data_IF_240106540381
#
_entry.id   IF_240106540381
#
_cell.length_a   1.000
_cell.length_b   1.000
_cell.length_c   1.000
_cell.angle_alpha   90.00
_cell.angle_beta   90.00
_cell.angle_gamma   90.00
#
_symmetry.space_group_name_H-M   'P 1'
#
loop_
_entity.id
_entity.type
_entity.pdbx_description
1 polymer ?
#
# COMPACT_ATOMS: atom_id res chain seq x y z
N UNK A 1 -60.25 41.99 22.09
CA UNK A 1 -59.69 42.02 20.86
C UNK A 1 -58.85 41.40 20.77
N UNK A 2 -58.63 40.53 19.39
CA UNK A 2 -57.83 39.53 18.95
C UNK A 2 -56.31 40.00 18.78
N UNK A 3 -55.26 38.95 19.56
CA UNK A 3 -53.78 39.35 19.53
C UNK A 3 -53.39 37.88 18.45
N UNK A 4 -52.79 38.49 17.42
CA UNK A 4 -52.63 37.69 16.32
C UNK A 4 -51.13 37.53 16.62
N UNK A 5 -50.48 36.35 17.43
CA UNK A 5 -49.43 35.78 16.96
C UNK A 5 -48.50 35.77 15.62
N UNK A 6 -47.45 36.09 14.93
CA UNK A 6 -46.86 35.72 14.13
C UNK A 6 -46.08 35.04 14.49
N UNK A 7 -45.77 33.90 14.03
CA UNK A 7 -44.73 32.95 14.03
C UNK A 7 -43.34 33.23 13.31
N UNK A 8 -42.43 33.81 13.19
CA UNK A 8 -41.27 33.90 12.46
C UNK A 8 -40.89 32.67 12.57
N UNK A 9 -40.77 31.89 11.23
CA UNK A 9 -40.12 30.65 11.40
C UNK A 9 -38.87 31.48 10.63
N UNK A 10 -37.38 30.89 11.30
CA UNK A 10 -36.10 30.93 10.42
C UNK A 10 -35.98 29.82 9.84
N UNK A 11 -35.83 29.57 8.54
CA UNK A 11 -35.46 28.60 7.64
C UNK A 11 -33.71 29.16 7.80
N UNK A 12 -32.79 28.24 8.85
CA UNK A 12 -31.36 28.33 8.60
C UNK A 12 -30.79 27.18 7.70
N UNK A 13 -30.51 27.70 6.37
CA UNK A 13 -29.92 26.90 5.43
C UNK A 13 -28.93 26.44 5.74
N UNK A 14 -28.88 25.14 5.93
CA UNK A 14 -27.32 24.95 6.70
C UNK A 14 -26.83 24.24 5.26
N UNK A 15 -25.58 24.51 4.92
CA UNK A 15 -25.27 24.13 3.51
C UNK A 15 -24.39 22.71 4.04
N UNK A 16 -24.50 21.69 3.44
CA UNK A 16 -23.66 20.48 3.49
C UNK A 16 -22.30 20.51 3.72
N UNK A 17 -21.51 20.18 4.93
CA UNK A 17 -20.39 20.19 5.06
C UNK A 17 -19.86 19.19 3.98
N UNK A 18 -19.33 19.63 3.08
CA UNK A 18 -18.32 18.02 2.53
C UNK A 18 -17.02 17.82 3.72
N UNK A 19 -18.08 16.46 4.25
CA UNK A 19 -16.71 15.70 4.91
C UNK A 19 -15.76 15.14 3.97
N UNK A 20 -14.55 15.62 3.80
CA UNK A 20 -13.07 14.48 3.37
C UNK A 20 -13.08 14.04 4.10
N UNK A 21 -13.56 12.44 3.42
CA UNK A 21 -13.56 11.32 3.34
C UNK A 21 -11.86 11.36 3.49
N UNK A 22 -11.80 11.43 5.30
CA UNK A 22 -9.86 11.13 5.32
C UNK A 22 -9.90 9.72 5.18
N UNK A 23 -9.23 8.52 4.08
CA UNK A 23 -9.22 7.48 4.48
C UNK A 23 -8.39 6.98 5.46
N UNK A 24 -9.99 6.33 6.33
CA UNK A 24 -9.35 5.57 7.83
C UNK A 24 -8.37 4.93 7.24
N UNK A 25 -7.33 4.53 6.98
CA UNK A 25 -6.27 3.66 6.72
C UNK A 25 -5.96 2.90 8.34
N UNK A 26 -6.22 1.91 8.20
CA UNK A 26 -6.10 0.65 8.95
C UNK A 26 -5.08 0.94 9.68
N UNK A 27 -4.80 0.85 10.87
CA UNK A 27 -3.77 0.85 11.35
C UNK A 27 -3.49 -0.15 11.97
N UNK A 28 -3.84 -1.48 11.88
CA UNK A 28 -3.54 -2.49 12.31
C UNK A 28 -4.28 -3.78 10.62
N UNK A 29 -3.24 -4.96 10.20
CA UNK A 29 -3.88 -5.74 9.72
C UNK A 29 -3.49 -6.82 9.72
N UNK A 30 -5.09 -7.76 9.93
CA UNK A 30 -5.13 -9.19 10.11
C UNK A 30 -4.50 -9.62 9.22
N UNK A 31 -3.41 -10.51 9.91
CA UNK A 31 -2.47 -11.73 8.63
C UNK A 31 -2.63 -12.98 9.04
N UNK A 32 -2.45 -14.11 8.52
CA UNK A 32 -1.83 -15.08 8.54
C UNK A 32 -0.55 -15.50 9.86
N UNK A 33 0.24 -14.62 9.69
CA UNK A 33 1.35 -14.60 10.91
C UNK A 33 0.81 -14.11 12.11
N UNK A 34 -0.56 -13.09 12.41
CA UNK A 34 -0.42 -12.69 13.46
C UNK A 34 -1.12 -11.17 12.81
N UNK A 35 -1.50 -9.66 14.06
CA UNK A 35 -1.87 -8.85 13.49
C UNK A 35 -0.42 -8.03 12.94
N UNK A 36 -0.31 -6.86 12.01
CA UNK A 36 0.82 -6.31 11.62
C UNK A 36 0.03 -5.47 11.96
N UNK A 37 1.00 -4.37 12.91
CA UNK A 37 0.54 -3.17 12.95
C UNK A 37 1.82 -2.09 12.40
N UNK A 38 0.67 -0.74 12.21
CA UNK A 38 1.54 0.51 11.64
C UNK A 38 1.64 1.43 12.27
N UNK A 39 2.97 2.09 13.00
CA UNK A 39 3.02 2.58 13.95
C UNK A 39 3.51 3.73 14.04
N UNK A 40 3.24 5.61 14.20
CA UNK A 40 4.71 6.14 14.02
C UNK A 40 5.54 6.47 14.99
N UNK A 41 6.77 6.74 14.64
CA UNK A 41 7.70 6.92 15.86
C UNK A 41 8.94 7.79 15.13
N UNK A 42 8.46 9.29 15.71
CA UNK A 42 9.00 10.30 15.22
C UNK A 42 8.44 10.64 13.72
N UNK A 43 9.98 11.13 12.64
CA UNK A 43 9.25 11.16 11.17
C UNK A 43 9.60 9.34 10.64
N UNK A 44 9.48 8.61 11.17
CA UNK A 44 9.05 7.33 10.76
C UNK A 44 7.95 6.26 11.11
N UNK A 45 7.48 5.68 10.25
CA UNK A 45 6.64 4.81 10.06
C UNK A 45 7.45 2.98 10.49
N UNK A 46 7.01 2.31 11.62
CA UNK A 46 7.14 1.04 11.68
C UNK A 46 5.88 -0.11 11.51
N UNK A 47 6.48 -0.78 10.59
CA UNK A 47 5.78 -2.18 10.69
C UNK A 47 6.24 -3.22 12.27
N UNK A 48 5.19 -3.65 12.83
CA UNK A 48 5.43 -4.53 13.38
C UNK A 48 5.21 -5.95 13.64
N UNK A 49 5.13 -6.98 13.97
CA UNK A 49 4.27 -7.74 14.06
C UNK A 49 4.42 -8.77 15.44
N UNK A 50 3.33 -8.61 16.69
CA UNK A 50 3.91 -8.69 17.84
C UNK A 50 4.11 -7.54 18.33
N UNK A 51 5.94 -7.99 18.79
CA UNK A 51 7.04 -7.38 19.51
C UNK A 51 8.14 -7.13 18.67
N UNK A 52 7.84 -7.56 17.42
CA UNK A 52 9.27 -7.08 16.36
C UNK A 52 9.03 -6.72 15.12
N UNK A 53 9.90 -5.76 15.25
CA UNK A 53 9.98 -5.01 14.48
C UNK A 53 10.31 -5.38 12.78
N UNK A 54 9.53 -5.68 12.03
CA UNK A 54 9.54 -6.01 10.18
C UNK A 54 10.44 -5.39 9.56
N UNK A 55 9.75 -3.98 9.75
CA UNK A 55 10.67 -2.84 8.73
C UNK A 55 10.24 -1.30 9.17
N UNK A 56 11.27 -0.57 9.06
CA UNK A 56 11.44 1.37 9.17
C UNK A 56 11.54 1.80 8.26
N UNK A 57 10.39 2.51 7.64
CA UNK A 57 10.28 3.22 6.45
C UNK A 57 9.87 4.82 6.86
N UNK A 58 9.81 5.83 5.84
CA UNK A 58 9.49 7.24 6.05
C UNK A 58 8.26 7.14 6.35
N UNK A 59 7.74 8.86 7.21
CA UNK A 59 6.77 8.86 7.50
C UNK A 59 5.25 8.65 6.24
N UNK A 60 5.95 8.74 5.11
CA UNK A 60 5.01 8.77 3.78
C UNK A 60 4.87 7.28 3.37
N UNK A 61 5.51 5.97 4.29
CA UNK A 61 5.19 4.79 4.09
C UNK A 61 4.26 4.46 4.28
N UNK A 62 3.45 3.58 3.16
CA UNK A 62 2.43 3.13 3.33
C UNK A 62 2.36 1.81 2.85
N UNK A 63 1.15 0.79 2.96
CA UNK A 63 0.57 -0.57 2.65
C UNK A 63 -0.03 0.23 1.39
N UNK A 64 0.62 -0.11 0.28
CA UNK A 64 -0.12 -0.26 -0.88
C UNK A 64 -1.18 -1.37 -1.23
N UNK A 65 -0.61 -2.05 -0.75
CA UNK A 65 -1.52 -3.46 -1.50
C UNK A 65 -1.19 -4.53 -0.04
N UNK A 66 -2.57 -5.29 0.14
CA UNK A 66 -2.42 -6.04 0.79
C UNK A 66 -3.16 -7.78 -0.52
N UNK A 67 -2.56 -9.18 0.05
CA UNK A 67 -2.97 -9.96 -0.92
C UNK A 67 -3.04 -11.19 0.13
N UNK A 68 -3.99 -11.81 0.00
CA UNK A 68 -4.56 -13.20 1.32
C UNK A 68 -4.14 -14.32 -0.19
N UNK A 69 -2.84 -14.75 0.20
CA UNK A 69 -2.59 -16.56 -0.40
C UNK A 69 -3.04 -18.08 -0.02
N UNK A 70 -2.90 -18.88 -0.20
CA UNK A 70 -3.73 -20.18 0.28
C UNK A 70 -2.35 -20.49 1.55
N UNK A 71 -1.02 -20.06 0.86
CA UNK A 71 0.06 -20.84 2.68
C UNK A 71 0.60 -19.58 2.89
N UNK A 72 0.28 -18.27 2.62
CA UNK A 72 1.01 -16.72 3.37
C UNK A 72 -0.23 -15.79 2.74
N UNK A 73 0.12 -14.39 4.01
CA UNK A 73 -0.17 -12.95 3.12
C UNK A 73 1.03 -12.74 2.82
N UNK A 74 0.75 -11.46 2.11
CA UNK A 74 1.62 -10.64 1.02
C UNK A 74 1.38 -9.37 1.48
N UNK A 75 2.37 -8.54 2.32
CA UNK A 75 1.62 -6.96 2.03
C UNK A 75 3.07 -6.68 1.25
N UNK A 76 2.31 -5.29 0.27
CA UNK A 76 3.42 -5.02 -0.87
C UNK A 76 3.40 -3.53 0.38
N UNK A 77 4.59 -3.12 0.41
CA UNK A 77 4.66 -1.84 0.97
C UNK A 77 5.46 -0.58 0.25
N UNK A 78 4.75 0.98 0.08
CA UNK A 78 5.19 1.63 -1.10
C UNK A 78 6.07 2.70 0.44
N UNK A 79 7.25 3.07 -0.07
CA UNK A 79 7.47 3.98 1.04
C UNK A 79 8.62 5.02 0.06
N UNK A 80 8.68 6.26 0.39
CA UNK A 80 9.02 7.75 -0.27
C UNK A 80 10.20 7.83 0.74
N UNK A 81 11.47 8.04 -0.30
CA UNK A 81 12.92 8.57 0.03
C UNK A 81 13.19 9.58 0.08
N UNK A 82 12.46 10.64 -0.18
CA UNK A 82 13.26 11.83 -0.03
C UNK A 82 13.43 12.53 -2.02
N UNK A 83 13.90 13.50 -1.86
CA UNK A 83 14.11 14.47 -3.32
C UNK A 83 15.07 13.78 -4.59
N UNK A 84 15.16 12.59 -4.54
CA UNK A 84 15.69 11.86 -5.46
C UNK A 84 15.32 11.89 -7.13
N UNK A 85 15.71 12.00 -8.07
CA UNK A 85 15.14 11.80 -9.76
C UNK A 85 14.18 10.20 -9.58
N UNK A 86 14.13 9.39 -8.30
CA UNK A 86 13.27 8.35 -8.05
C UNK A 86 12.99 8.07 -6.80
N UNK A 87 12.02 8.84 -5.96
CA UNK A 87 11.72 9.26 -4.85
C UNK A 87 11.21 7.80 -4.39
N UNK A 88 10.49 6.96 -4.91
CA UNK A 88 9.69 5.71 -4.31
C UNK A 88 10.35 4.50 -4.46
N UNK A 89 10.11 3.52 -3.85
CA UNK A 89 11.05 2.04 -3.45
C UNK A 89 9.51 1.16 -2.81
N UNK A 90 9.33 0.43 -3.50
CA UNK A 90 8.50 -1.05 -2.73
C UNK A 90 8.89 -2.33 -2.48
N UNK A 91 8.37 -2.68 -1.42
CA UNK A 91 8.74 -3.94 -0.46
C UNK A 91 7.75 -4.91 -0.31
N UNK A 92 8.20 -6.00 -0.95
CA UNK A 92 6.81 -7.12 -0.45
C UNK A 92 7.30 -7.32 0.68
N UNK A 93 6.09 -7.99 1.65
CA UNK A 93 6.87 -8.72 2.65
C UNK A 93 5.53 -9.81 2.91
N UNK A 94 6.20 -11.12 2.69
CA UNK A 94 5.52 -12.23 3.01
C UNK A 94 5.20 -12.77 4.57
N UNK A 95 3.92 -13.12 4.98
CA UNK A 95 3.71 -13.46 6.11
C UNK A 95 3.25 -14.74 6.33
N UNK A 96 4.02 -15.90 6.93
CA UNK A 96 2.90 -17.69 6.76
C UNK A 96 2.79 -17.70 8.46
N UNK A 97 1.96 -18.45 8.19
CA UNK A 97 1.48 -19.25 9.26
C UNK A 97 2.24 -19.81 10.18
N UNK A 98 2.28 -19.57 11.59
CA UNK A 98 3.06 -19.98 12.25
C UNK A 98 4.37 -18.76 13.06
N UNK A 99 3.93 -17.37 12.29
CA UNK A 99 4.73 -16.40 12.61
C UNK A 99 6.15 -15.93 11.55
N UNK A 100 6.52 -16.73 10.67
CA UNK A 100 7.86 -16.95 9.83
C UNK A 100 7.06 -15.48 8.78
N UNK A 101 8.40 -14.74 8.55
CA UNK A 101 8.45 -13.50 7.89
C UNK A 101 9.41 -13.46 6.87
N UNK A 102 9.40 -12.86 5.44
CA UNK A 102 10.61 -12.61 4.86
C UNK A 102 9.99 -11.03 3.99
N UNK A 103 10.96 -10.27 4.26
CA UNK A 103 10.80 -8.93 3.68
C UNK A 103 11.77 -8.91 2.21
N UNK A 104 11.40 -8.99 1.02
CA UNK A 104 12.21 -8.83 -0.15
C UNK A 104 13.23 -7.40 -0.29
N UNK A 105 14.20 -7.27 -0.68
CA UNK A 105 15.11 -6.08 -0.99
C UNK A 105 13.72 -4.86 -1.98
N UNK A 106 14.19 -3.95 -1.61
CA UNK A 106 13.44 -2.56 -2.56
C UNK A 106 13.52 -3.01 -4.23
N UNK A 107 12.61 -2.39 -4.49
CA UNK A 107 12.62 -2.78 -5.43
C UNK A 107 11.01 -1.80 -6.49
N UNK A 108 11.61 -1.90 -7.92
CA UNK A 108 10.41 -0.79 -8.46
C UNK A 108 11.52 0.35 -8.71
N UNK A 109 10.71 1.26 -10.15
CA UNK A 109 11.52 1.82 -11.09
C UNK A 109 10.79 3.40 -10.86
N UNK A 110 10.07 3.92 -9.49
CA UNK A 110 9.37 5.49 -9.49
C UNK A 110 8.27 5.43 -10.63
N UNK A 111 8.08 4.11 -11.02
CA UNK A 111 6.53 4.51 -11.70
C UNK A 111 5.53 5.00 -10.56
N UNK A 112 4.25 4.75 -10.73
CA UNK A 112 2.90 4.72 -9.98
C UNK A 112 2.60 3.58 -9.20
N UNK A 113 1.53 3.64 -8.64
CA UNK A 113 1.17 2.26 -7.69
C UNK A 113 1.07 0.95 -8.84
N UNK A 114 1.91 -0.22 -9.01
CA UNK A 114 1.96 -1.07 -9.77
C UNK A 114 0.46 -1.81 -9.99
N UNK A 115 0.25 -2.72 -11.21
CA UNK A 115 -0.63 -3.28 -11.22
C UNK A 115 -0.50 -5.05 -11.06
N UNK A 116 -1.30 -5.79 -10.33
CA UNK A 116 -0.86 -6.73 -8.95
C UNK A 116 -1.97 -7.63 -9.36
N UNK A 117 -1.10 -8.91 -9.97
CA UNK A 117 -2.19 -10.40 -10.69
C UNK A 117 -1.79 -11.26 -9.51
N UNK A 118 -2.40 -12.08 -8.78
CA UNK A 118 -2.64 -13.10 -7.99
C UNK A 118 -2.48 -14.79 -8.89
N UNK A 119 -1.40 -15.24 -8.37
CA UNK A 119 -1.92 -16.54 -9.40
C UNK A 119 -1.60 -18.04 -8.13
N UNK A 120 -2.29 -18.38 -7.48
CA UNK A 120 -2.26 -19.29 -6.59
C UNK A 120 -1.52 -18.92 -5.54
N UNK A 121 -0.07 -19.11 -5.35
CA UNK A 121 0.95 -18.97 -3.90
C UNK A 121 1.79 -17.89 -4.51
N UNK A 122 1.53 -16.93 -5.83
CA UNK A 122 2.31 -15.78 -6.21
C UNK A 122 2.08 -14.89 -6.56
N UNK A 123 2.44 -14.05 -6.44
CA UNK A 123 2.50 -12.17 -6.49
C UNK A 123 3.26 -11.65 -7.59
N UNK A 124 2.47 -11.45 -8.88
CA UNK A 124 2.95 -10.98 -10.00
C UNK A 124 3.21 -9.48 -10.06
N UNK A 125 3.89 -8.41 -10.06
CA UNK A 125 3.72 -6.84 -10.02
C UNK A 125 4.01 -6.50 -11.00
N UNK A 126 3.42 -5.66 -11.89
CA UNK A 126 3.70 -4.93 -13.14
C UNK A 126 4.01 -3.18 -12.84
N UNK A 127 5.21 -3.35 -13.09
CA UNK A 127 5.34 -1.49 -13.75
C UNK A 127 5.67 -1.52 -14.70
N UNK A 128 4.16 -0.10 -14.94
CA UNK A 128 4.24 -0.03 -16.47
C UNK A 128 5.69 1.40 -16.44
N UNK A 129 6.22 1.28 -18.04
CA UNK A 129 7.18 2.50 -18.19
C UNK A 129 6.71 3.68 -17.50
N UNK A 130 8.38 4.48 -16.94
CA UNK A 130 8.26 5.85 -16.36
C UNK A 130 9.06 6.15 -16.96
N UNK A 131 9.13 7.57 -17.54
CA UNK A 131 10.02 8.27 -18.10
C UNK A 131 10.94 7.30 -19.18
N UNK A 132 12.35 7.67 -18.64
CA UNK A 132 13.33 6.94 -19.28
C UNK A 132 13.66 5.09 -18.77
N UNK A 133 12.55 4.65 -17.89
CA UNK A 133 12.57 3.77 -17.47
C UNK A 133 11.87 2.84 -18.25
N UNK A 134 12.04 1.38 -18.24
CA UNK A 134 11.28 0.60 -18.74
C UNK A 134 10.17 -0.27 -18.00
N UNK A 135 9.15 -0.34 -18.78
CA UNK A 135 8.33 -1.84 -17.99
C UNK A 135 8.94 -2.82 -16.93
N UNK A 136 8.74 -3.12 -16.05
CA UNK A 136 9.46 -4.17 -15.35
C UNK A 136 7.99 -4.98 -14.56
N UNK A 137 8.60 -6.28 -14.70
CA UNK A 137 7.81 -7.55 -13.78
C UNK A 137 8.30 -8.04 -12.74
N UNK A 138 7.73 -8.56 -11.96
CA UNK A 138 8.17 -9.00 -10.77
C UNK A 138 7.46 -10.00 -9.86
N UNK A 139 7.89 -10.94 -9.73
CA UNK A 139 7.57 -11.97 -8.81
C UNK A 139 7.82 -12.40 -7.75
N UNK A 140 6.39 -12.48 -6.95
CA UNK A 140 7.31 -13.08 -5.42
C UNK A 140 6.75 -13.96 -4.88
N UNK A 141 6.80 -14.86 -4.37
CA UNK A 141 6.30 -16.44 -4.10
C UNK A 141 6.06 -16.66 -2.84
N UNK A 142 6.35 -15.68 -1.90
CA UNK A 142 5.83 -15.61 -0.31
C UNK A 142 7.46 -15.61 0.41
N UNK A 143 8.53 -15.60 -0.22
CA UNK A 143 9.56 -16.18 0.17
C UNK A 143 10.87 -15.13 -0.55
N UNK A 144 11.08 -15.10 -1.72
CA UNK A 144 11.89 -14.28 -2.48
C UNK A 144 11.05 -13.66 -3.79
N UNK A 145 11.74 -12.63 -4.11
CA UNK A 145 11.48 -11.94 -5.12
C UNK A 145 12.34 -11.85 -6.61
N UNK A 146 11.65 -12.07 -7.84
CA UNK A 146 12.37 -12.26 -8.69
C UNK A 146 12.10 -10.91 -9.85
N UNK A 147 12.83 -10.61 -10.37
CA UNK A 147 12.65 -9.66 -12.00
C UNK A 147 12.27 -11.12 -12.73
N UNK A 148 10.97 -10.94 -13.56
CA UNK A 148 11.03 -11.47 -14.78
C UNK A 148 11.85 -11.00 -15.19
N UNK A 149 12.19 -11.15 -16.91
CA UNK A 149 12.88 -11.57 -18.00
C UNK A 149 11.82 -10.76 -18.89
N UNK A 150 11.78 -9.25 -19.11
CA UNK A 150 10.57 -9.42 -20.47
C UNK A 150 10.78 -9.70 -21.59
N UNK A 151 9.87 -10.04 -22.10
CA UNK A 151 9.92 -10.71 -23.54
C UNK A 151 10.61 -9.82 -24.51
N UNK A 152 11.62 -10.22 -25.26
CA UNK A 152 12.04 -9.63 -26.10
C UNK A 152 11.00 -8.99 -27.20
N UNK A 153 11.09 -7.72 -27.64
CA UNK A 153 9.98 -7.14 -28.41
C UNK A 153 9.64 -7.92 -29.62
N UNK A 154 8.28 -8.01 -30.03
CA UNK A 154 8.37 -9.19 -31.51
C UNK A 154 9.40 -8.30 -32.41
N UNK A 155 10.63 -8.48 -32.86
CA UNK A 155 11.50 -8.44 -34.06
C UNK A 155 10.27 -7.95 -35.00
N UNK A 156 10.48 -5.98 -35.57
CA UNK A 156 9.94 -6.01 -36.86
C UNK A 156 10.23 -6.87 -37.86
N UNK A 157 9.19 -7.74 -38.62
CA UNK A 157 9.40 -8.73 -39.55
C UNK A 157 9.44 -7.63 -40.69
#
# INVERSE_FOLDING_TARGET
>A
MKILRIVLIFFALQAPAMISQAETRPAQIETAAGPVRIVADGEARILLLRNSVLYRGTDFMRVNRYVRLKSCDVILIRDFVGPVACPVRFLALGLRRGGGWHLSAPFGDCADDPDIEVDRDNVTIHFRAFGPLPASTWRFDGRQLFKRKEPAPPKPG
#
